data_IF_539424796789
#
_entry.id   IF_539424796789
#
_cell.length_a   1.000
_cell.length_b   1.000
_cell.length_c   1.000
_cell.angle_alpha   90.00
_cell.angle_beta   90.00
_cell.angle_gamma   90.00
#
_symmetry.space_group_name_H-M   'P 1'
#
loop_
_entity.id
_entity.type
_entity.pdbx_description
1 polymer ?
#
# COMPACT_ATOMS: atom_id res chain seq x y z
N UNK A 1 -2.07 7.36 6.60
CA UNK A 1 -2.20 8.20 7.97
C UNK A 1 -3.59 7.15 8.45
N UNK A 2 -3.85 7.70 9.69
CA UNK A 2 -5.31 6.93 9.77
C UNK A 2 -6.27 7.77 10.00
N UNK A 3 -7.47 7.95 9.16
CA UNK A 3 -8.46 8.55 8.97
C UNK A 3 -9.55 8.11 10.27
N UNK A 4 -9.81 7.50 10.21
CA UNK A 4 -10.96 7.13 11.47
C UNK A 4 -10.94 5.35 12.25
N UNK A 5 -10.89 5.58 13.09
CA UNK A 5 -10.65 4.25 14.10
C UNK A 5 -12.16 3.93 14.45
N UNK A 6 -13.04 2.72 14.60
CA UNK A 6 -14.25 1.92 14.41
C UNK A 6 -14.84 1.49 15.25
N UNK A 7 -15.27 1.19 16.25
CA UNK A 7 -15.19 -0.23 16.90
C UNK A 7 -17.21 -0.63 17.01
N UNK A 8 -17.02 -2.04 16.25
CA UNK A 8 -18.56 -2.17 16.23
C UNK A 8 -18.55 -3.88 17.06
N UNK A 9 -19.87 -4.05 17.62
CA UNK A 9 -20.44 -5.19 17.94
C UNK A 9 -20.51 -5.89 16.46
N UNK A 10 -20.40 -7.68 16.77
CA UNK A 10 -21.60 -7.99 16.17
C UNK A 10 -23.23 -8.16 16.02
N UNK A 11 -23.40 -7.87 14.39
CA UNK A 11 -24.29 -7.39 14.34
C UNK A 11 -24.20 -5.31 13.97
N UNK A 12 -23.57 -4.97 13.59
CA UNK A 12 -23.31 -3.88 13.08
C UNK A 12 -23.50 -2.87 13.95
N UNK A 13 -23.75 -3.12 15.50
CA UNK A 13 -23.77 -1.80 16.38
C UNK A 13 -22.50 -1.24 16.77
N UNK A 14 -22.52 0.39 16.44
CA UNK A 14 -21.24 1.14 17.22
C UNK A 14 -21.32 1.11 18.61
N UNK A 15 -20.19 0.83 19.08
CA UNK A 15 -19.75 1.18 20.33
C UNK A 15 -18.91 2.32 20.67
N UNK A 16 -17.99 2.84 19.36
CA UNK A 16 -17.26 3.92 19.22
C UNK A 16 -16.32 4.01 18.12
N UNK A 17 -16.37 5.22 18.08
CA UNK A 17 -16.19 6.31 16.96
C UNK A 17 -15.32 7.30 17.01
N UNK A 18 -13.68 7.34 15.96
CA UNK A 18 -12.52 8.37 16.10
C UNK A 18 -12.56 8.83 14.70
N UNK A 19 -12.23 10.25 14.79
CA UNK A 19 -11.86 10.24 13.04
C UNK A 19 -11.17 12.02 13.56
N UNK A 20 -9.89 11.56 13.45
CA UNK A 20 -8.91 12.92 13.10
C UNK A 20 -9.59 13.98 12.39
N UNK A 21 -10.13 14.11 11.23
CA UNK A 21 -10.57 15.04 10.93
C UNK A 21 -11.63 15.40 10.62
N UNK A 22 -12.32 15.13 12.02
CA UNK A 22 -14.15 15.53 12.43
C UNK A 22 -15.48 15.26 11.47
N UNK A 23 -14.85 14.55 10.18
CA UNK A 23 -16.00 14.47 9.14
C UNK A 23 -16.20 13.11 9.38
N UNK A 24 -17.59 12.94 9.31
CA UNK A 24 -18.08 11.63 10.01
C UNK A 24 -18.81 11.30 8.95
N UNK A 25 -17.49 10.22 8.06
CA UNK A 25 -18.24 9.22 6.48
C UNK A 25 -18.42 7.33 7.63
N UNK A 26 -19.34 7.68 8.85
CA UNK A 26 -19.67 6.40 9.40
C UNK A 26 -20.61 5.46 8.93
N UNK A 27 -21.42 6.67 8.36
CA UNK A 27 -22.69 5.46 7.75
C UNK A 27 -22.28 4.50 6.31
N UNK A 28 -20.96 5.68 5.44
CA UNK A 28 -20.62 5.10 4.16
C UNK A 28 -19.46 3.34 4.69
N UNK A 29 -18.78 3.80 5.93
CA UNK A 29 -17.85 2.85 6.10
C UNK A 29 -18.43 1.85 6.77
N UNK A 30 -19.42 1.64 7.67
CA UNK A 30 -20.41 0.42 8.47
C UNK A 30 -20.98 -0.11 7.53
N UNK A 31 -21.68 0.25 6.51
CA UNK A 31 -22.54 -0.09 4.95
C UNK A 31 -21.29 -1.19 4.00
N UNK A 32 -19.92 -0.63 4.09
CA UNK A 32 -18.81 -1.06 3.11
C UNK A 32 -18.52 -2.71 3.97
N UNK A 33 -18.06 -2.06 5.21
CA UNK A 33 -17.39 -3.05 6.41
C UNK A 33 -18.46 -4.30 5.91
N UNK A 34 -19.76 -3.94 6.87
CA UNK A 34 -20.97 -4.91 6.49
C UNK A 34 -20.79 -5.85 5.66
N UNK A 35 -21.10 -5.55 3.99
CA UNK A 35 -21.33 -5.85 2.66
C UNK A 35 -19.67 -6.98 2.56
N UNK A 36 -18.80 -6.05 3.55
CA UNK A 36 -17.21 -7.12 3.27
C UNK A 36 -17.36 -8.36 4.09
N UNK A 37 -17.78 -7.94 5.02
CA UNK A 37 -17.96 -9.00 6.03
C UNK A 37 -18.61 -10.68 5.57
N UNK A 38 -20.32 -9.84 4.96
CA UNK A 38 -20.99 -10.80 4.26
C UNK A 38 -20.29 -11.28 3.23
N UNK A 39 -19.40 -11.18 2.45
CA UNK A 39 -18.86 -11.58 1.16
C UNK A 39 -17.74 -12.47 1.58
N UNK A 40 -17.05 -11.95 2.70
CA UNK A 40 -16.07 -13.04 2.87
C UNK A 40 -16.57 -14.55 3.90
N UNK A 41 -17.81 -14.15 4.20
CA UNK A 41 -18.47 -15.46 4.93
C UNK A 41 -18.78 -16.10 4.06
N UNK A 42 -19.08 -15.76 2.87
CA UNK A 42 -19.81 -16.52 1.75
C UNK A 42 -18.28 -17.22 1.12
N UNK A 43 -17.34 -16.82 1.02
CA UNK A 43 -15.51 -17.49 0.75
C UNK A 43 -14.91 -18.12 1.69
N UNK A 44 -15.63 -18.92 2.52
CA UNK A 44 -15.23 -20.13 3.84
C UNK A 44 -13.53 -20.41 3.36
N UNK A 45 -12.88 -20.20 2.49
CA UNK A 45 -11.27 -20.88 2.31
C UNK A 45 -9.87 -19.92 2.97
N UNK A 46 -10.09 -20.42 4.27
CA UNK A 46 -8.68 -20.15 5.15
C UNK A 46 -7.80 -19.55 5.05
N UNK A 47 -7.90 -18.14 4.56
CA UNK A 47 -7.25 -16.56 5.26
C UNK A 47 -7.95 -15.65 5.57
N UNK A 48 -7.18 -15.48 7.04
CA UNK A 48 -7.77 -14.22 7.57
C UNK A 48 -7.37 -13.12 6.48
N UNK A 49 -8.30 -12.66 5.88
CA UNK A 49 -8.31 -11.42 5.22
C UNK A 49 -8.55 -10.37 6.63
N UNK A 50 -7.53 -9.35 6.31
CA UNK A 50 -7.54 -8.20 7.27
C UNK A 50 -7.61 -6.67 6.87
N UNK A 51 -7.47 -7.16 5.36
CA UNK A 51 -7.77 -5.54 4.81
C UNK A 51 -8.11 -5.96 3.72
N UNK A 52 -8.91 -4.87 3.28
CA UNK A 52 -9.70 -4.38 2.49
C UNK A 52 -9.15 -2.50 1.66
N UNK A 53 -9.40 -2.92 0.52
CA UNK A 53 -8.59 -1.72 -0.63
C UNK A 53 -10.26 -1.21 -1.18
N UNK A 54 -10.07 0.79 -0.93
CA UNK A 54 -11.38 1.26 -1.74
C UNK A 54 -10.76 2.44 -2.08
N UNK A 55 -11.36 2.67 -3.24
CA UNK A 55 -10.53 3.68 -3.98
C UNK A 55 -8.83 4.10 -3.79
N UNK A 56 -9.05 5.62 -2.80
CA UNK A 56 -7.67 5.89 -2.25
C UNK A 56 -7.48 5.82 -0.63
N UNK A 57 -8.66 4.57 0.09
CA UNK A 57 -8.15 4.59 1.73
C UNK A 57 -8.43 2.65 1.73
N UNK A 58 -7.68 2.24 2.75
CA UNK A 58 -7.92 0.71 2.90
C UNK A 58 -8.78 0.45 4.37
N UNK A 59 -9.66 -0.16 4.46
CA UNK A 59 -9.79 -0.75 6.10
C UNK A 59 -8.93 -1.69 6.36
N UNK A 60 -8.45 -1.82 7.51
CA UNK A 60 -7.63 -2.57 8.29
C UNK A 60 -8.68 -2.68 9.34
N UNK A 61 -8.67 -4.37 9.56
CA UNK A 61 -9.58 -4.91 10.72
C UNK A 61 -9.26 -6.12 11.47
N UNK A 62 -9.50 -5.91 12.94
CA UNK A 62 -9.10 -7.14 14.01
C UNK A 62 -10.60 -7.38 14.87
N UNK A 63 -10.50 -8.71 14.78
CA UNK A 63 -11.67 -9.01 15.48
C UNK A 63 -11.49 -9.98 16.95
N UNK A 64 -11.94 -9.16 17.76
CA UNK A 64 -11.70 -9.68 19.56
C UNK A 64 -12.71 -10.16 19.77
N UNK A 65 -13.40 -11.77 20.05
CA UNK A 65 -15.08 -11.81 20.66
C UNK A 65 -15.91 -11.96 18.99
N UNK A 66 -16.56 -11.35 20.07
CA UNK A 66 -17.96 -10.43 19.27
C UNK A 66 -17.73 -8.80 18.78
N UNK A 67 -16.51 -8.43 18.84
CA UNK A 67 -15.97 -6.83 18.64
C UNK A 67 -15.41 -7.17 17.48
N UNK A 68 -15.19 -5.95 16.65
CA UNK A 68 -14.73 -5.43 15.47
C UNK A 68 -13.91 -4.12 15.58
N UNK A 69 -12.53 -3.97 15.71
CA UNK A 69 -11.98 -2.57 15.42
C UNK A 69 -11.38 -2.78 13.86
N UNK A 70 -11.46 -1.36 13.59
CA UNK A 70 -11.44 -1.00 12.27
C UNK A 70 -10.50 0.24 12.17
N UNK A 71 -9.95 -0.10 11.47
CA UNK A 71 -9.14 1.11 11.11
C UNK A 71 -9.27 1.96 9.43
N UNK A 72 -9.89 3.04 8.90
CA UNK A 72 -9.91 3.17 7.69
C UNK A 72 -8.49 4.35 7.77
N UNK A 73 -7.31 4.04 6.94
CA UNK A 73 -6.17 4.40 6.33
C UNK A 73 -5.80 4.93 5.12
N UNK A 74 -5.44 5.81 4.69
CA UNK A 74 -4.80 6.27 3.02
C UNK A 74 -3.96 4.57 2.75
N UNK A 75 -4.29 4.13 1.47
CA UNK A 75 -4.06 3.06 0.95
C UNK A 75 -2.83 2.71 0.98
N UNK A 76 -1.84 3.35 0.93
CA UNK A 76 -0.49 3.66 1.03
C UNK A 76 0.37 3.35 2.60
N UNK A 77 -0.59 3.51 3.28
CA UNK A 77 0.20 2.70 4.46
C UNK A 77 0.24 1.61 4.85
N UNK A 78 0.85 1.37 6.15
CA UNK A 78 1.17 0.12 5.97
C UNK A 78 0.20 -1.23 6.43
N UNK A 79 -0.64 -2.17 6.34
CA UNK A 79 -1.69 -3.26 7.06
C UNK A 79 -1.41 -3.39 8.10
N UNK A 80 -0.18 -3.65 7.88
CA UNK A 80 0.60 -4.89 9.47
C UNK A 80 0.65 -3.70 10.36
N UNK A 81 1.21 -2.30 10.08
CA UNK A 81 1.30 -1.45 11.22
C UNK A 81 0.15 -1.22 11.96
N UNK A 82 -0.83 -0.73 10.92
CA UNK A 82 -2.56 -0.90 12.01
C UNK A 82 -3.48 -1.98 12.65
N UNK A 83 -2.33 -3.69 12.06
CA UNK A 83 -3.45 -4.71 12.41
C UNK A 83 -2.50 -4.52 14.20
N UNK A 84 -1.45 -4.02 14.22
CA UNK A 84 -0.74 -4.22 15.85
C UNK A 84 -1.29 -3.09 16.69
N UNK A 85 -1.57 -1.52 15.62
CA UNK A 85 -2.13 -0.62 16.45
C UNK A 85 -3.65 -1.41 17.26
N UNK A 86 -4.46 -1.58 15.82
CA UNK A 86 -5.97 -2.13 16.34
C UNK A 86 -5.89 -3.73 17.64
N UNK A 87 -4.90 -4.22 17.86
CA UNK A 87 -4.53 -5.21 18.68
C UNK A 87 -4.31 -4.62 19.85
N UNK A 88 -3.74 -3.41 20.13
CA UNK A 88 -3.00 -2.96 20.93
C UNK A 88 -4.41 -2.44 21.83
N UNK A 89 -5.31 -1.63 21.12
CA UNK A 89 -6.48 -0.85 20.63
C UNK A 89 -7.49 -1.80 21.51
N UNK A 90 -7.25 -3.09 20.89
CA UNK A 90 -8.60 -4.06 21.53
C UNK A 90 -8.12 -4.70 23.04
N UNK A 91 -7.22 -4.66 23.00
CA UNK A 91 -6.58 -5.17 24.45
C UNK A 91 -7.13 -4.05 25.48
N UNK A 92 -6.60 -2.89 24.81
CA UNK A 92 -6.96 -1.39 26.06
C UNK A 92 -8.48 -1.43 26.02
N UNK A 93 -9.29 -1.71 24.83
CA UNK A 93 -10.83 -1.57 24.97
C UNK A 93 -11.72 -2.80 25.95
N UNK A 94 -10.85 -4.04 25.53
CA UNK A 94 -11.76 -4.84 26.72
C UNK A 94 -11.70 -4.48 27.92
N UNK A 95 -10.31 -4.21 28.29
CA UNK A 95 -9.66 -4.21 29.56
C UNK A 95 -10.19 -2.85 30.58
N UNK A 96 -10.90 -2.05 29.85
CA UNK A 96 -11.18 -0.57 30.10
C UNK A 96 -13.06 -0.94 30.76
N UNK A 97 -13.52 -1.40 29.45
CA UNK A 97 -15.14 -1.85 29.73
C UNK A 97 -15.54 -2.63 29.66
N UNK A 98 -14.75 -3.86 30.55
CA UNK A 98 -15.54 -5.30 30.80
C UNK A 98 -16.00 -5.21 30.86
N UNK A 99 -16.69 -4.68 32.26
CA UNK A 99 -17.68 -4.43 33.03
C UNK A 99 -19.27 -3.38 32.16
N UNK A 100 -18.93 -2.83 30.84
CA UNK A 100 -19.86 -2.27 30.64
C UNK A 100 -20.02 -3.00 29.45
N UNK A 101 -19.47 -3.83 28.65
CA UNK A 101 -19.45 -5.00 27.82
C UNK A 101 -20.72 -5.80 27.71
N UNK A 102 -20.55 -6.30 29.48
CA UNK A 102 -21.52 -7.45 29.62
C UNK A 102 -22.86 -6.95 29.89
N UNK A 103 -22.90 -5.53 29.77
CA UNK A 103 -24.85 -5.11 30.16
C UNK A 103 -24.96 -5.22 28.62
N UNK A 104 -26.26 -5.63 28.74
CA UNK A 104 -27.26 -5.57 27.30
C UNK A 104 -27.70 -4.12 27.00
N UNK A 105 -27.61 -3.35 27.11
CA UNK A 105 -27.79 -1.55 26.39
C UNK A 105 -26.30 -1.46 26.98
N UNK A 106 -26.05 -1.05 25.67
CA UNK A 106 -24.72 -0.15 25.54
C UNK A 106 -24.77 1.34 25.21
N UNK A 107 -24.57 1.96 26.14
CA UNK A 107 -24.88 3.21 26.19
C UNK A 107 -23.54 3.97 26.02
N UNK A 108 -23.44 4.55 24.20
CA UNK A 108 -22.34 4.83 23.23
C UNK A 108 -21.55 6.54 23.71
N UNK A 109 -22.12 6.90 25.06
CA UNK A 109 -21.57 7.76 25.98
C UNK A 109 -20.10 7.01 26.76
N UNK A 110 -20.35 6.45 27.13
CA UNK A 110 -19.78 5.79 28.37
C UNK A 110 -18.28 5.34 27.71
N UNK A 111 -18.19 5.24 25.86
CA UNK A 111 -17.00 4.44 25.23
C UNK A 111 -16.49 5.73 25.22
N UNK A 112 -17.01 6.87 25.13
CA UNK A 112 -16.13 8.05 24.68
C UNK A 112 -14.46 8.56 25.34
N UNK A 113 -14.55 7.82 26.44
CA UNK A 113 -13.31 8.22 27.06
C UNK A 113 -12.12 7.54 26.83
N UNK A 114 -12.59 6.07 25.76
CA UNK A 114 -11.38 5.60 24.94
C UNK A 114 -10.84 6.21 24.00
N UNK A 115 -11.15 7.82 23.48
CA UNK A 115 -10.66 8.71 23.03
C UNK A 115 -9.46 9.00 23.21
N UNK A 116 -8.82 9.54 24.72
CA UNK A 116 -7.64 9.76 25.05
C UNK A 116 -6.62 8.76 24.88
N UNK A 117 -7.35 7.19 24.87
CA UNK A 117 -6.47 5.87 24.84
C UNK A 117 -5.82 5.67 23.31
N UNK A 118 -6.71 6.01 22.55
CA UNK A 118 -6.37 6.17 21.04
C UNK A 118 -5.95 6.94 20.58
N UNK A 119 -5.89 8.30 20.94
CA UNK A 119 -4.70 9.28 20.81
C UNK A 119 -3.22 8.58 21.45
N UNK A 120 -3.15 8.34 22.67
CA UNK A 120 -1.97 7.89 23.24
C UNK A 120 -1.48 7.14 22.21
N UNK A 121 -2.19 5.99 22.19
CA UNK A 121 -1.82 5.07 21.14
C UNK A 121 -1.42 5.53 20.01
N UNK A 122 -2.19 6.23 18.99
CA UNK A 122 -1.65 6.81 18.10
C UNK A 122 -0.62 7.91 17.95
N UNK A 123 -0.04 8.15 18.94
CA UNK A 123 0.93 8.87 19.55
C UNK A 123 2.50 7.75 19.62
N UNK A 124 2.25 6.85 19.83
CA UNK A 124 3.47 6.05 20.13
C UNK A 124 4.28 5.63 18.77
N UNK A 125 2.92 5.62 17.55
CA UNK A 125 3.45 5.98 16.20
C UNK A 125 3.69 6.83 15.65
N UNK A 126 3.25 8.18 16.10
CA UNK A 126 3.45 9.41 15.21
C UNK A 126 5.21 9.75 15.06
N UNK A 127 5.13 10.06 13.56
CA UNK A 127 6.16 9.77 13.15
C UNK A 127 6.87 8.63 12.06
N UNK A 128 6.24 7.61 13.06
CA UNK A 128 6.66 6.05 12.44
C UNK A 128 6.14 5.57 10.89
N UNK A 129 5.01 5.83 10.42
CA UNK A 129 4.36 4.78 9.51
C UNK A 129 4.35 5.67 8.39
N UNK A 130 5.46 7.40 8.44
CA UNK A 130 6.16 7.55 6.62
C UNK A 130 7.49 6.67 6.92
N UNK A 131 8.62 6.81 8.13
CA UNK A 131 9.58 5.70 7.72
C UNK A 131 9.43 4.00 7.75
N UNK A 132 8.50 3.82 8.32
CA UNK A 132 8.19 2.26 7.99
C UNK A 132 7.42 2.22 6.68
N UNK A 133 7.20 3.39 5.78
CA UNK A 133 7.03 2.74 4.62
C UNK A 133 8.14 2.52 3.94
N UNK A 134 9.10 3.11 3.73
CA UNK A 134 10.56 3.11 3.33
C UNK A 134 11.67 2.28 3.89
N UNK A 135 11.75 2.49 4.76
CA UNK A 135 12.86 1.82 5.42
C UNK A 135 12.79 0.84 6.47
N UNK A 136 13.24 0.00 6.72
CA UNK A 136 13.10 -0.65 7.88
C UNK A 136 13.30 0.22 9.24
N UNK A 137 12.24 -0.07 10.66
CA UNK A 137 12.36 0.83 11.56
C UNK A 137 12.32 -0.18 12.85
N UNK A 138 12.47 0.48 13.87
CA UNK A 138 12.59 -0.07 15.15
C UNK A 138 11.57 0.51 16.38
N UNK A 139 10.49 -0.39 16.59
CA UNK A 139 10.21 0.44 18.09
C UNK A 139 10.05 0.56 19.13
N UNK A 140 10.85 1.71 19.58
CA UNK A 140 11.67 1.75 20.84
C UNK A 140 9.99 1.61 22.01
N UNK A 141 10.75 1.22 22.98
CA UNK A 141 9.15 1.72 24.64
C UNK A 141 9.14 2.88 24.08
N UNK A 142 7.63 3.43 24.63
CA UNK A 142 7.06 4.64 24.46
C UNK A 142 7.48 5.66 25.74
N UNK A 143 8.36 4.83 26.12
CA UNK A 143 9.23 6.02 27.26
C UNK A 143 10.88 6.17 27.08
N UNK A 144 11.19 5.11 26.51
CA UNK A 144 12.59 5.46 25.46
C UNK A 144 12.43 6.57 23.81
N UNK A 145 11.56 6.13 23.76
CA UNK A 145 11.12 7.23 22.58
C UNK A 145 10.90 8.50 22.85
N UNK A 146 9.54 8.91 23.58
CA UNK A 146 9.59 9.94 24.07
C UNK A 146 11.03 10.86 24.84
N UNK A 147 11.28 10.29 25.44
CA UNK A 147 12.65 10.78 25.90
C UNK A 147 13.88 10.87 25.04
N UNK A 148 14.31 10.28 23.91
CA UNK A 148 14.71 10.22 22.87
C UNK A 148 14.54 11.45 21.92
N UNK A 149 13.24 11.36 21.47
CA UNK A 149 12.71 12.60 21.27
C UNK A 149 12.33 13.87 21.48
N UNK A 150 12.53 13.88 22.85
CA UNK A 150 12.79 15.19 23.34
C UNK A 150 14.45 15.85 23.35
N UNK A 151 15.11 14.67 23.80
CA UNK A 151 16.58 14.83 23.53
C UNK A 151 17.62 15.06 21.97
N UNK A 152 16.86 14.75 21.43
CA UNK A 152 16.89 14.97 20.34
C UNK A 152 16.83 16.07 19.35
N UNK A 153 15.11 16.97 19.66
CA UNK A 153 15.40 18.41 19.75
C UNK A 153 15.97 19.30 20.95
N UNK A 154 16.54 18.77 21.80
CA UNK A 154 17.23 19.41 23.01
C UNK A 154 18.59 19.89 22.23
N UNK A 155 19.16 18.84 21.44
CA UNK A 155 20.71 19.01 20.66
C UNK A 155 20.00 19.91 19.22
N UNK A 156 18.95 19.99 18.93
CA UNK A 156 18.65 20.46 17.26
C UNK A 156 18.55 21.91 17.42
N UNK A 157 18.10 22.26 18.81
CA UNK A 157 18.44 23.81 19.42
C UNK A 157 19.60 24.45 19.06
N UNK A 158 20.73 23.39 18.81
CA UNK A 158 21.95 24.08 18.90
C UNK A 158 22.10 24.53 17.03
N UNK A 159 22.03 26.01 17.06
CA UNK A 159 22.79 26.51 15.72
C UNK A 159 23.63 25.58 14.86
N UNK A 160 24.50 24.73 15.69
CA UNK A 160 25.61 23.46 14.54
C UNK A 160 24.45 22.64 14.00
N UNK A 161 23.74 21.59 14.85
CA UNK A 161 23.11 20.99 14.45
C UNK A 161 22.17 21.07 14.07
N UNK A 162 21.73 20.82 12.70
CA UNK A 162 20.65 20.95 11.88
C UNK A 162 18.95 19.89 12.34
N UNK A 163 19.46 18.33 12.17
CA UNK A 163 18.52 17.03 12.23
C UNK A 163 19.46 16.59 12.46
N UNK A 164 19.06 15.20 12.78
CA UNK A 164 19.46 13.99 13.40
C UNK A 164 18.18 12.68 13.24
N UNK A 165 19.38 11.40 13.60
CA UNK A 165 18.29 10.45 13.65
C UNK A 165 19.32 9.68 14.49
N UNK A 166 19.01 8.19 15.26
CA UNK A 166 18.91 6.95 15.52
C UNK A 166 19.01 5.48 14.59
N UNK A 167 20.04 5.14 14.49
CA UNK A 167 19.73 3.52 13.33
C UNK A 167 20.54 2.62 13.61
N UNK A 168 19.93 1.58 13.96
CA UNK A 168 20.60 0.32 14.15
C UNK A 168 21.91 -0.23 13.64
N UNK A 169 22.86 -0.72 13.72
CA UNK A 169 23.87 -1.42 12.75
C UNK A 169 22.98 -1.77 11.31
N UNK A 170 22.11 -2.66 11.82
CA UNK A 170 21.35 -3.07 10.93
C UNK A 170 20.24 -2.83 10.09
N UNK A 171 20.23 -1.62 10.32
CA UNK A 171 19.69 -0.79 9.49
C UNK A 171 18.45 -0.19 9.58
N UNK A 172 17.98 -0.61 11.02
CA UNK A 172 16.51 0.04 11.77
C UNK A 172 16.39 1.32 12.02
N UNK A 173 16.13 2.24 11.45
CA UNK A 173 15.52 3.79 12.17
C UNK A 173 15.00 3.78 13.73
N UNK A 174 15.30 3.97 14.46
CA UNK A 174 14.56 3.86 15.86
C UNK A 174 13.69 5.10 15.91
N UNK A 175 14.17 6.45 15.53
CA UNK A 175 13.88 7.87 15.07
C UNK A 175 14.73 8.57 14.41
N UNK A 176 14.05 9.71 13.40
CA UNK A 176 14.82 10.52 12.68
C UNK A 176 13.52 11.30 12.63
N UNK A 177 14.72 13.01 12.35
CA UNK A 177 14.33 13.95 11.74
C UNK A 177 14.83 14.45 10.74
N UNK A 178 15.76 13.45 10.06
CA UNK A 178 16.13 13.55 8.75
C UNK A 178 15.37 13.63 7.46
N UNK A 179 15.56 14.16 6.40
CA UNK A 179 15.31 13.70 5.40
C UNK A 179 14.87 12.89 4.57
N UNK A 180 14.47 12.17 3.79
CA UNK A 180 14.51 11.08 2.80
C UNK A 180 15.75 11.00 2.30
N UNK A 181 16.39 11.47 1.39
CA UNK A 181 17.49 11.57 0.87
C UNK A 181 18.73 11.55 1.91
N UNK A 182 18.69 12.22 2.83
CA UNK A 182 19.50 12.23 3.96
C UNK A 182 19.85 11.28 4.55
N UNK A 183 18.31 10.26 4.79
CA UNK A 183 18.57 8.68 5.18
C UNK A 183 19.19 7.36 4.79
N UNK A 184 19.10 7.84 3.32
CA UNK A 184 19.51 7.24 2.45
C UNK A 184 20.90 7.04 2.26
N UNK A 185 22.01 8.59 2.29
CA UNK A 185 23.21 8.85 2.37
C UNK A 185 23.49 8.22 3.78
N UNK A 186 22.81 8.40 4.99
CA UNK A 186 23.57 7.66 6.25
C UNK A 186 23.16 6.47 5.70
N UNK A 187 22.46 5.71 5.41
CA UNK A 187 21.96 3.95 5.49
C UNK A 187 23.03 3.43 4.54
N UNK A 188 23.49 4.07 3.46
CA UNK A 188 24.74 4.13 2.39
C UNK A 188 26.32 4.28 3.07
N UNK A 189 26.07 5.04 4.23
CA UNK A 189 27.40 5.29 4.69
C UNK A 189 27.60 4.29 5.48
N UNK A 190 26.83 3.88 6.59
CA UNK A 190 27.00 3.18 7.65
C UNK A 190 27.88 1.70 7.39
N UNK A 191 28.29 0.97 6.34
CA UNK A 191 28.88 -0.37 6.08
C UNK A 191 30.18 0.23 6.18
N UNK A 192 30.52 1.85 5.92
CA UNK A 192 31.77 2.42 5.62
C UNK A 192 32.52 3.32 6.90
N UNK A 193 31.95 2.98 7.93
CA UNK A 193 32.03 3.99 9.26
C UNK A 193 33.50 3.28 9.46
N UNK A 194 34.47 3.52 10.23
CA UNK A 194 35.83 3.65 10.43
C UNK A 194 36.03 3.97 12.01
N UNK A 195 35.59 4.98 12.10
CA UNK A 195 35.72 5.44 13.42
C UNK A 195 34.40 5.81 14.24
N UNK A 196 34.86 6.17 15.74
CA UNK A 196 33.35 6.17 16.63
C UNK A 196 32.96 7.32 16.75
N UNK A 197 33.54 8.35 15.68
CA UNK A 197 33.15 9.41 16.04
C UNK A 197 33.41 10.10 14.33
N UNK A 198 32.69 10.50 13.73
CA UNK A 198 33.31 10.62 12.01
C UNK A 198 32.43 12.01 11.58
N UNK A 199 32.83 13.11 10.77
CA UNK A 199 32.27 14.02 10.36
C UNK A 199 32.79 13.37 8.90
N UNK A 200 31.41 13.61 7.69
CA UNK A 200 31.85 13.57 6.40
C UNK A 200 30.76 14.38 5.36
N UNK A 201 31.75 14.87 4.68
CA UNK A 201 30.55 15.61 3.16
C UNK A 201 30.26 15.23 2.21
N UNK A 202 29.08 15.10 2.00
CA UNK A 202 28.03 14.11 0.94
C UNK A 202 27.80 15.50 -0.14
N UNK A 203 28.05 15.09 -1.34
CA UNK A 203 27.47 15.81 -2.65
C UNK A 203 25.87 16.16 -2.43
N UNK A 204 25.41 14.79 -1.96
CA UNK A 204 23.78 15.78 -2.08
C UNK A 204 23.14 16.19 -0.87
N UNK A 205 24.49 16.82 0.02
CA UNK A 205 24.10 17.68 1.29
C UNK A 205 23.99 19.21 0.94
N UNK A 206 23.50 20.06 1.44
CA UNK A 206 23.90 21.47 1.42
C UNK A 206 25.50 21.78 1.44
N UNK A 207 26.24 22.97 1.01
CA UNK A 207 27.80 23.09 0.70
C UNK A 207 28.20 23.48 1.96
N UNK A 208 27.38 23.78 2.84
CA UNK A 208 28.10 24.25 4.44
C UNK A 208 27.55 23.26 5.73
N UNK A 209 27.24 21.92 4.80
CA UNK A 209 26.32 20.73 5.90
C UNK A 209 27.19 19.56 5.68
N UNK A 210 27.66 18.87 6.52
CA UNK A 210 28.04 17.37 6.89
C UNK A 210 27.28 16.78 7.45
N UNK A 211 27.65 15.34 7.37
CA UNK A 211 27.08 14.29 8.60
C UNK A 211 28.00 13.66 9.17
N UNK A 212 27.49 14.33 10.50
CA UNK A 212 28.16 13.54 11.79
C UNK A 212 27.71 12.15 12.16
N UNK A 213 28.50 11.50 12.23
CA UNK A 213 28.40 10.13 12.92
C UNK A 213 29.02 9.59 14.02
N UNK A 214 27.96 9.13 14.98
CA UNK A 214 28.74 9.01 16.29
C UNK A 214 27.98 7.43 16.38
N UNK A 215 28.85 6.68 16.77
CA UNK A 215 28.64 4.69 17.24
C UNK A 215 28.54 5.00 18.50
N UNK A 216 27.54 4.25 19.28
CA UNK A 216 26.99 3.75 20.34
C UNK A 216 27.15 1.88 20.18
N UNK A 217 28.46 2.20 21.15
CA UNK A 217 28.60 0.50 21.23
C UNK A 217 28.66 -0.04 19.93
N UNK A 218 28.28 -1.27 20.42
CA UNK A 218 27.37 -2.26 18.96
C UNK A 218 25.84 -2.25 19.23
N UNK A 219 25.34 -1.35 19.00
CA UNK A 219 24.07 -1.13 19.21
C UNK A 219 23.55 -0.65 17.70
N UNK A 220 23.76 0.84 17.99
CA UNK A 220 23.12 2.02 16.56
C UNK A 220 24.62 2.73 16.72
N UNK A 221 23.89 3.57 15.77
CA UNK A 221 24.89 5.37 15.34
C UNK A 221 23.77 6.37 15.16
N UNK A 222 24.05 7.07 15.78
CA UNK A 222 23.26 8.52 15.60
C UNK A 222 24.02 9.42 14.75
N UNK A 223 23.36 9.40 14.30
CA UNK A 223 23.74 10.61 12.73
C UNK A 223 23.06 12.08 12.64
N UNK A 224 23.48 13.22 12.26
CA UNK A 224 23.53 14.37 12.29
C UNK A 224 24.03 15.27 11.45
N UNK A 225 23.04 16.22 10.79
CA UNK A 225 23.17 16.98 9.79
C UNK A 225 23.54 18.12 10.43
N UNK A 226 25.09 18.79 10.17
CA UNK A 226 26.02 19.69 11.34
C UNK A 226 26.58 20.39 9.75
N UNK A 227 26.60 21.86 10.89
CA UNK A 227 27.14 23.15 10.34
C UNK A 227 28.65 22.81 10.02
N UNK A 228 29.28 22.97 9.01
CA UNK A 228 30.75 22.81 8.58
C UNK A 228 31.01 23.80 9.46
N UNK A 229 32.51 23.74 10.28
CA UNK A 229 33.06 24.82 10.97
C UNK A 229 33.93 24.60 12.64
N UNK A 230 33.00 23.63 13.08
CA UNK A 230 33.41 23.52 14.13
C UNK A 230 34.83 21.78 14.51
N UNK A 231 35.48 21.69 15.16
CA UNK A 231 36.14 20.08 15.53
C UNK A 231 35.22 18.91 15.74
N UNK A 232 35.46 17.92 15.59
CA UNK A 232 35.04 16.41 15.59
C UNK A 232 34.46 16.44 17.15
N UNK A 233 35.72 16.72 17.97
CA UNK A 233 35.27 16.81 19.39
C UNK A 233 34.48 17.84 20.10
N UNK A 234 34.19 19.01 19.42
CA UNK A 234 32.96 20.18 19.65
C UNK A 234 31.75 19.53 19.48
N UNK A 235 31.56 18.90 18.28
CA UNK A 235 30.14 18.36 17.94
C UNK A 235 29.57 16.88 18.86
N UNK A 236 31.22 15.90 18.80
CA UNK A 236 30.65 15.11 20.07
C UNK A 236 29.92 15.36 21.35
N UNK A 237 30.64 16.56 21.66
CA UNK A 237 30.36 17.61 22.99
C UNK A 237 28.61 17.59 22.81
N UNK A 238 28.33 18.40 21.94
CA UNK A 238 26.79 18.61 21.76
C UNK A 238 26.21 17.94 21.19
N UNK A 239 26.15 16.45 20.86
CA UNK A 239 25.50 15.37 20.82
C UNK A 239 25.31 14.26 22.00
N UNK A 240 26.48 14.65 22.77
CA UNK A 240 26.60 13.60 24.25
C UNK A 240 25.30 13.60 24.83
N UNK A 241 24.36 14.48 25.23
CA UNK A 241 22.72 14.29 26.08
C UNK A 241 21.70 13.09 25.35
N UNK A 242 22.10 13.36 23.50
CA UNK A 242 21.30 12.26 23.18
C UNK A 242 21.93 10.78 23.13
N UNK A 243 23.32 10.70 23.28
CA UNK A 243 24.12 9.55 23.14
C UNK A 243 24.18 8.71 23.86
N UNK A 244 24.03 9.46 25.22
CA UNK A 244 23.77 8.95 26.69
C UNK A 244 22.41 8.23 26.85
N UNK A 245 21.49 8.80 26.29
CA UNK A 245 19.98 7.84 26.35
C UNK A 245 20.10 6.90 25.47
N UNK A 246 20.83 7.19 23.81
CA UNK A 246 20.84 6.36 23.68
C UNK A 246 21.30 4.93 23.75
N UNK A 247 22.48 5.01 24.25
CA UNK A 247 22.83 4.12 25.24
C UNK A 247 22.02 2.95 26.11
N UNK A 248 21.50 4.05 26.90
CA UNK A 248 20.49 3.48 28.08
C UNK A 248 19.22 2.93 27.45
N UNK A 249 18.56 2.86 25.87
CA UNK A 249 17.25 2.43 25.75
C UNK A 249 17.34 1.10 25.12
N UNK A 250 16.29 0.49 25.02
CA UNK A 250 16.29 -0.79 25.24
C UNK A 250 15.81 -1.41 23.45
N UNK A 251 17.14 -1.77 22.91
CA UNK A 251 17.13 -2.44 21.46
C UNK A 251 16.65 -4.19 21.37
N UNK A 252 16.99 -4.56 22.59
CA UNK A 252 16.84 -5.99 22.56
C UNK A 252 15.04 -6.20 22.41
N UNK A 253 14.53 -6.11 23.48
CA UNK A 253 13.03 -6.49 23.34
C UNK A 253 12.24 -5.13 22.32
N UNK A 254 12.59 -5.04 21.87
CA UNK A 254 12.19 -4.17 20.68
C UNK A 254 11.39 -4.19 19.24
N UNK A 255 10.38 -3.74 18.93
CA UNK A 255 10.13 -4.91 17.80
C UNK A 255 10.59 -4.16 16.21
N UNK A 256 10.48 -5.18 15.54
CA UNK A 256 11.68 -4.60 13.83
C UNK A 256 10.32 -4.82 12.58
N UNK A 257 10.34 -4.02 12.59
CA UNK A 257 9.50 -3.63 11.22
C UNK A 257 10.59 -3.29 10.30
N UNK A 258 10.25 -4.46 8.66
CA UNK A 258 10.62 -4.16 7.76
C UNK A 258 9.62 -3.27 6.91
N UNK A 259 9.93 -2.44 6.00
CA UNK A 259 8.67 -2.23 5.10
C UNK A 259 7.94 -3.26 4.77
N UNK A 260 7.09 -3.38 4.41
CA UNK A 260 6.66 -4.16 3.33
C UNK A 260 7.14 -3.39 1.78
N UNK A 261 7.89 -4.92 1.45
CA UNK A 261 8.26 -4.18 0.00
C UNK A 261 7.23 -4.11 -0.87
N UNK A 262 6.27 -3.18 -1.00
CA UNK A 262 5.93 -2.21 -2.35
C UNK A 262 7.22 -2.85 -3.19
N UNK A 263 7.91 -3.94 -3.49
CA UNK A 263 8.10 -4.51 -4.88
C UNK A 263 6.75 -3.99 -5.44
N UNK A 264 6.75 -3.15 -6.58
CA UNK A 264 5.91 -2.81 -7.38
C UNK A 264 6.00 -4.49 -7.79
N UNK A 265 5.20 -5.77 -7.33
CA UNK A 265 4.61 -6.56 -8.49
C UNK A 265 4.83 -5.84 -9.33
N UNK A 266 4.73 -5.84 -10.60
CA UNK A 266 4.57 -5.38 -12.03
C UNK A 266 3.16 -6.14 -12.09
N UNK A 267 2.14 -5.37 -11.32
CA UNK A 267 0.70 -5.81 -11.48
C UNK A 267 0.24 -5.17 -12.64
N UNK A 268 0.07 -5.96 -14.07
CA UNK A 268 -0.38 -5.82 -14.61
C UNK A 268 -1.97 -5.61 -14.79
N UNK A 269 -2.32 -4.93 -15.29
CA UNK A 269 -4.03 -4.46 -14.89
C UNK A 269 -4.69 -5.33 -15.51
N UNK A 270 -5.98 -5.80 -14.83
CA UNK A 270 -6.58 -7.11 -15.76
C UNK A 270 -6.73 -7.16 -16.97
N UNK A 271 -6.99 -5.50 -17.53
CA UNK A 271 -7.87 -5.55 -18.69
C UNK A 271 -6.60 -4.78 -19.70
N UNK A 272 -5.31 -4.84 -19.89
CA UNK A 272 -4.24 -4.88 -20.30
C UNK A 272 -4.26 -6.13 -20.90
N UNK A 273 -3.71 -5.76 -22.71
CA UNK A 273 -3.55 -6.75 -23.62
C UNK A 273 -2.45 -7.19 -23.37
N UNK A 274 -2.05 -8.72 -23.76
CA UNK A 274 -0.09 -9.23 -23.64
C UNK A 274 -0.50 -9.66 -25.21
N UNK A 275 0.66 -8.31 -25.87
CA UNK A 275 1.25 -8.69 -27.13
C UNK A 275 2.67 -9.48 -27.60
N UNK A 276 2.25 -10.68 -28.34
CA UNK A 276 3.41 -11.31 -28.43
C UNK A 276 4.61 -10.37 -29.37
N UNK A 277 5.90 -10.08 -29.08
CA UNK A 277 6.86 -9.35 -30.03
C UNK A 277 7.86 -10.41 -30.68
N UNK A 278 8.13 -11.21 -29.99
CA UNK A 278 8.61 -12.70 -30.42
C UNK A 278 7.64 -13.85 -31.35
N UNK A 279 8.12 -14.85 -32.16
CA UNK A 279 7.30 -15.86 -32.57
C UNK A 279 6.95 -16.70 -31.28
N UNK A 280 5.69 -16.92 -31.86
CA UNK A 280 5.28 -17.95 -30.49
C UNK A 280 5.97 -19.28 -30.14
N UNK A 281 6.57 -19.69 -31.41
CA UNK A 281 7.72 -20.58 -30.44
C UNK A 281 9.29 -20.82 -29.97
N UNK A 282 9.46 -19.27 -29.69
CA UNK A 282 10.39 -18.49 -29.21
C UNK A 282 9.82 -18.23 -27.13
N UNK A 283 8.65 -17.85 -27.53
CA UNK A 283 7.57 -17.33 -26.22
C UNK A 283 7.53 -18.80 -25.69
N UNK A 284 7.17 -20.18 -26.50
CA UNK A 284 6.63 -21.52 -25.85
C UNK A 284 8.30 -22.04 -25.13
N UNK A 285 9.09 -21.62 -26.14
CA UNK A 285 10.65 -22.19 -25.21
C UNK A 285 10.58 -21.69 -24.09
N UNK A 286 10.94 -20.59 -24.48
CA UNK A 286 10.84 -19.76 -22.54
C UNK A 286 10.16 -19.99 -21.67
N UNK A 287 8.70 -20.41 -22.01
CA UNK A 287 7.67 -20.34 -21.24
C UNK A 287 8.44 -21.66 -20.47
N UNK A 288 8.21 -22.66 -21.39
CA UNK A 288 8.48 -24.33 -20.75
C UNK A 288 9.95 -24.34 -19.67
N UNK A 289 11.02 -23.29 -20.24
CA UNK A 289 12.12 -23.42 -19.16
C UNK A 289 11.83 -22.66 -17.68
N UNK A 290 10.97 -21.67 -18.21
CA UNK A 290 10.58 -21.30 -16.99
C UNK A 290 9.77 -21.85 -15.77
N UNK A 291 9.07 -22.38 -16.39
CA UNK A 291 7.88 -23.58 -15.77
C UNK A 291 8.23 -24.88 -15.88
N UNK A 292 9.64 -25.55 -15.82
CA UNK A 292 10.28 -26.60 -15.51
C UNK A 292 9.71 -26.87 -14.21
N UNK A 293 9.76 -26.21 -13.46
CA UNK A 293 9.65 -26.62 -12.14
C UNK A 293 8.28 -26.49 -11.31
N UNK A 294 7.46 -26.05 -12.41
CA UNK A 294 5.72 -25.63 -11.65
C UNK A 294 5.20 -27.62 -12.27
N UNK A 295 4.06 -27.52 -11.43
CA UNK A 295 3.00 -28.59 -11.73
C UNK A 295 2.36 -28.70 -12.94
N UNK A 296 2.02 -29.46 -13.36
CA UNK A 296 1.59 -30.61 -14.66
C UNK A 296 0.24 -29.52 -15.30
N UNK A 297 -0.96 -28.88 -14.27
CA UNK A 297 -1.88 -27.92 -15.14
C UNK A 297 -0.82 -26.74 -15.02
N UNK A 298 -0.21 -26.33 -14.53
CA UNK A 298 0.49 -25.12 -15.03
C UNK A 298 1.09 -25.02 -15.98
N UNK A 299 1.80 -26.35 -16.80
CA UNK A 299 2.07 -26.72 -18.30
C UNK A 299 0.93 -27.09 -18.85
N UNK A 300 -0.02 -27.74 -18.89
CA UNK A 300 -0.87 -28.04 -19.50
C UNK A 300 -1.64 -26.24 -19.91
N UNK A 301 -1.71 -25.03 -18.76
CA UNK A 301 -1.70 -24.13 -19.39
C UNK A 301 -0.95 -22.77 -20.01
N UNK A 302 0.48 -23.37 -20.40
CA UNK A 302 1.44 -23.10 -21.20
C UNK A 302 1.31 -23.24 -22.72
N UNK A 303 0.85 -24.71 -22.40
CA UNK A 303 -0.07 -24.41 -23.91
C UNK A 303 -1.11 -23.80 -24.68
N UNK A 304 -1.71 -24.02 -23.80
CA UNK A 304 -3.30 -23.69 -24.17
C UNK A 304 -2.59 -21.94 -24.14
N UNK A 305 -2.17 -20.78 -23.25
CA UNK A 305 -1.60 -19.82 -24.08
C UNK A 305 -1.19 -19.56 -24.80
N UNK A 306 -0.11 -19.94 -25.27
CA UNK A 306 0.33 -19.94 -26.87
C UNK A 306 -0.84 -19.94 -27.89
N UNK A 307 -1.75 -20.42 -27.70
CA UNK A 307 -3.31 -19.98 -28.81
C UNK A 307 -3.65 -18.85 -28.45
N UNK A 308 -4.43 -18.91 -27.19
CA UNK A 308 -4.43 -17.17 -27.26
C UNK A 308 -3.85 -15.98 -27.34
N UNK A 309 -2.32 -16.54 -27.29
CA UNK A 309 -1.35 -15.04 -27.41
C UNK A 309 -1.37 -14.58 -28.62
N UNK A 310 -1.85 -15.15 -29.83
CA UNK A 310 -2.40 -14.76 -31.23
C UNK A 310 -3.52 -13.87 -31.05
N UNK A 311 -4.42 -13.75 -30.44
CA UNK A 311 -5.74 -12.67 -30.04
C UNK A 311 -5.14 -11.78 -29.32
N UNK A 312 -4.58 -11.81 -29.27
CA UNK A 312 -3.46 -10.69 -27.87
C UNK A 312 -4.48 -10.64 -26.82
N UNK A 313 -4.20 -12.17 -25.74
CA UNK A 313 -5.58 -11.89 -24.64
C UNK A 313 -5.10 -10.76 -23.54
N UNK A 314 -6.37 -10.36 -22.82
CA UNK A 314 -6.34 -10.08 -21.39
C UNK A 314 -5.55 -10.59 -20.20
N UNK A 315 -5.01 -9.73 -19.60
CA UNK A 315 -4.34 -10.52 -18.31
C UNK A 315 -5.39 -11.36 -17.48
N UNK A 316 -6.51 -10.50 -17.27
CA UNK A 316 -7.36 -11.31 -16.66
C UNK A 316 -7.68 -12.89 -17.46
N UNK A 317 -7.61 -13.17 -18.45
CA UNK A 317 -7.95 -14.20 -19.57
C UNK A 317 -6.77 -15.09 -19.57
N UNK A 318 -5.64 -15.04 -19.31
CA UNK A 318 -4.31 -15.30 -18.87
C UNK A 318 -4.14 -15.99 -17.16
N UNK A 319 -4.56 -15.35 -16.68
CA UNK A 319 -4.98 -15.93 -15.30
C UNK A 319 -5.90 -17.40 -15.00
N UNK A 320 -6.98 -16.70 -15.43
CA UNK A 320 -7.89 -18.08 -15.86
C UNK A 320 -7.53 -18.70 -16.32
N UNK A 321 -6.44 -18.78 -17.32
CA UNK A 321 -6.02 -19.93 -18.38
C UNK A 321 -4.95 -20.94 -17.53
N UNK A 322 -3.95 -20.06 -16.78
CA UNK A 322 -2.83 -20.58 -16.25
C UNK A 322 -3.33 -21.07 -14.91
N UNK A 323 -4.87 -20.81 -14.27
CA UNK A 323 -4.16 -20.96 -12.72
C UNK A 323 -3.44 -20.55 -12.23
N UNK A 324 -2.90 -19.83 -12.37
CA UNK A 324 -1.60 -19.29 -11.59
C UNK A 324 -2.41 -18.46 -10.47
N UNK A 325 -1.87 -18.31 -9.28
CA UNK A 325 -1.93 -16.48 -8.29
C UNK A 325 -1.68 -15.31 -8.92
N UNK A 326 -2.47 -14.47 -9.35
CA UNK A 326 -1.76 -13.45 -9.80
C UNK A 326 -0.26 -12.52 -9.93
N UNK A 327 -0.01 -12.59 -8.45
CA UNK A 327 1.65 -12.36 -7.96
C UNK A 327 2.37 -13.54 -9.29
N UNK A 328 2.29 -14.45 -9.26
CA UNK A 328 2.94 -15.50 -9.81
C UNK A 328 3.24 -15.30 -11.20
N UNK A 329 1.88 -14.91 -11.99
CA UNK A 329 1.73 -14.40 -13.07
C UNK A 329 2.11 -13.33 -14.13
N UNK A 330 2.53 -11.96 -12.45
CA UNK A 330 3.21 -10.44 -12.75
C UNK A 330 4.65 -11.31 -13.00
N UNK A 331 4.69 -12.19 -12.02
CA UNK A 331 6.52 -12.17 -12.32
C UNK A 331 6.85 -12.79 -13.47
N UNK A 332 5.85 -13.66 -14.01
CA UNK A 332 6.29 -14.78 -15.15
C UNK A 332 5.92 -13.47 -16.81
N UNK A 333 5.17 -12.64 -16.40
CA UNK A 333 4.99 -11.72 -17.50
C UNK A 333 6.21 -10.87 -17.85
N UNK A 334 6.38 -10.15 -16.38
CA UNK A 334 7.53 -9.64 -15.99
C UNK A 334 9.04 -10.06 -16.64
N UNK A 335 9.01 -11.34 -17.10
CA UNK A 335 10.46 -11.83 -16.83
C UNK A 335 10.03 -12.44 -18.28
N UNK A 336 9.21 -12.94 -18.98
CA UNK A 336 8.84 -12.63 -20.63
C UNK A 336 9.14 -11.18 -21.68
N UNK A 337 8.76 -9.93 -20.63
CA UNK A 337 9.24 -9.00 -21.07
C UNK A 337 10.63 -8.47 -20.97
N UNK A 338 11.07 -8.79 -19.87
CA UNK A 338 12.53 -8.52 -19.67
C UNK A 338 13.27 -9.37 -21.09
N UNK A 339 12.44 -10.40 -21.17
CA UNK A 339 13.26 -11.01 -22.70
C UNK A 339 12.84 -10.30 -23.59
N UNK A 340 12.39 -9.21 -23.65
CA UNK A 340 11.90 -8.69 -25.03
C UNK A 340 10.99 -9.56 -26.04
N UNK A 341 9.71 -10.60 -25.15
CA UNK A 341 9.13 -11.38 -25.87
C UNK A 341 7.88 -11.19 -26.44
N UNK A 342 7.42 -10.92 -25.35
CA UNK A 342 5.73 -10.15 -24.84
C UNK A 342 5.83 -8.61 -24.71
N UNK A 343 4.63 -7.33 -24.71
CA UNK A 343 4.77 -6.38 -24.25
C UNK A 343 3.50 -6.22 -23.88
N UNK A 344 2.97 -5.58 -22.94
CA UNK A 344 1.66 -4.90 -22.24
C UNK A 344 1.08 -3.75 -23.01
N UNK A 345 0.05 -3.79 -23.56
CA UNK A 345 -0.63 -2.61 -24.35
C UNK A 345 -1.90 -2.43 -23.74
N UNK A 346 -2.44 -1.12 -23.40
CA UNK A 346 -3.50 -1.47 -22.82
C UNK A 346 -4.97 -0.96 -24.08
N UNK A 347 -5.78 -1.72 -23.76
CA UNK A 347 -7.05 -1.91 -24.62
C UNK A 347 -7.87 -0.90 -24.98
N UNK A 348 -8.25 -0.66 -26.24
CA UNK A 348 -8.86 0.52 -26.62
C UNK A 348 -10.41 0.53 -27.35
N UNK A 349 -11.55 0.08 -27.12
CA UNK A 349 -12.73 0.05 -27.47
C UNK A 349 -13.05 1.00 -28.27
N UNK A 350 -13.45 0.66 -29.46
CA UNK A 350 -14.17 1.51 -30.53
C UNK A 350 -15.44 0.56 -31.06
N UNK A 351 -16.69 1.34 -30.66
CA UNK A 351 -17.78 1.24 -30.89
C UNK A 351 -18.77 1.54 -32.26
N UNK A 352 -18.81 0.65 -33.34
CA UNK A 352 -19.08 1.12 -34.77
C UNK A 352 -20.45 1.85 -34.65
N UNK A 353 -20.85 2.89 -35.18
CA UNK A 353 -21.89 3.93 -35.33
C UNK A 353 -23.40 3.35 -34.53
N UNK A 354 -23.64 4.51 -33.64
CA UNK A 354 -25.03 4.49 -32.63
C UNK A 354 -25.81 4.69 -33.77
N UNK A 355 -26.74 4.10 -34.21
CA UNK A 355 -27.77 4.23 -34.84
C UNK A 355 -29.10 4.14 -33.89
N UNK A 356 -30.33 4.85 -34.47
CA UNK A 356 -31.78 4.33 -34.21
C UNK A 356 -32.12 2.58 -33.52
N UNK A 357 -31.33 2.01 -34.55
CA UNK A 357 -31.12 0.49 -34.21
C UNK A 357 -30.24 -0.30 -33.57
N UNK A 358 -29.39 0.42 -32.70
CA UNK A 358 -28.82 0.22 -31.53
C UNK A 358 -29.64 -0.03 -30.22
N UNK A 359 -30.38 0.91 -30.35
CA UNK A 359 -31.44 0.85 -28.76
C UNK A 359 -32.20 -0.31 -29.00
N UNK A 360 -33.02 -0.82 -30.20
CA UNK A 360 -33.33 -1.81 -30.60
C UNK A 360 -32.41 -2.88 -30.15
N UNK A 361 -31.41 -3.22 -30.49
CA UNK A 361 -30.70 -4.15 -30.45
C UNK A 361 -30.21 -4.13 -28.67
N UNK A 362 -29.76 -3.40 -28.39
CA UNK A 362 -29.64 -3.38 -26.49
C UNK A 362 -30.82 -4.17 -25.78
N UNK A 363 -32.15 -4.07 -26.46
CA UNK A 363 -33.33 -4.53 -25.90
C UNK A 363 -33.30 -6.30 -26.48
N UNK A 364 -32.96 -6.59 -27.47
CA UNK A 364 -32.60 -7.79 -28.12
C UNK A 364 -31.58 -8.77 -27.49
N UNK A 365 -30.31 -8.37 -26.66
CA UNK A 365 -29.53 -8.60 -26.20
C UNK A 365 -29.51 -9.25 -24.60
N UNK A 366 -30.56 -8.29 -24.33
CA UNK A 366 -31.05 -8.22 -23.15
C UNK A 366 -31.09 -7.95 -21.61
N UNK A 367 -29.84 -6.65 -22.38
CA UNK A 367 -29.50 -5.45 -21.16
C UNK A 367 -30.64 -5.11 -20.38
N UNK A 368 -30.69 -5.27 -19.01
CA UNK A 368 -31.53 -4.65 -18.08
C UNK A 368 -31.67 -2.92 -18.42
N UNK A 369 -33.14 -2.53 -18.41
CA UNK A 369 -33.23 -0.93 -18.56
C UNK A 369 -32.10 -0.08 -17.82
N UNK A 370 -31.92 -0.81 -16.75
CA UNK A 370 -31.28 -0.07 -15.94
C UNK A 370 -29.34 0.16 -16.23
N UNK A 371 -29.19 -1.00 -16.96
CA UNK A 371 -28.01 -0.30 -17.79
C UNK A 371 -27.42 0.50 -19.13
N UNK A 372 -28.72 0.87 -19.33
CA UNK A 372 -29.22 1.70 -20.59
C UNK A 372 -28.21 2.74 -20.63
N UNK A 373 -28.43 3.49 -19.13
CA UNK A 373 -27.64 4.57 -19.19
C UNK A 373 -26.18 4.69 -18.58
N UNK A 374 -26.23 3.40 -18.23
CA UNK A 374 -24.45 3.00 -18.02
C UNK A 374 -23.77 3.16 -19.64
N UNK A 375 -24.35 1.84 -20.47
CA UNK A 375 -24.02 1.56 -22.13
C UNK A 375 -23.73 3.50 -23.04
N UNK A 376 -24.90 3.86 -22.74
CA UNK A 376 -24.94 5.38 -23.79
C UNK A 376 -23.69 6.02 -23.08
N UNK A 377 -23.38 5.86 -21.61
CA UNK A 377 -22.18 6.86 -20.95
C UNK A 377 -20.77 6.28 -21.30
N UNK A 378 -20.68 5.37 -21.29
CA UNK A 378 -19.18 4.54 -21.52
C UNK A 378 -19.51 4.29 -23.32
N UNK A 379 -20.57 4.53 -23.74
CA UNK A 379 -20.65 4.74 -25.44
C UNK A 379 -19.75 5.80 -26.22
N UNK A 380 -20.41 6.83 -24.96
CA UNK A 380 -19.68 8.31 -25.93
C UNK A 380 -17.53 8.24 -25.72
N UNK A 381 -17.39 7.40 -25.19
CA UNK A 381 -15.57 7.10 -24.60
C UNK A 381 -15.21 6.37 -25.83
N UNK A 382 -16.15 5.22 -26.59
CA UNK A 382 -15.65 4.37 -27.14
C UNK A 382 -15.52 4.27 -28.48
N UNK A 383 -14.25 5.24 -28.70
CA UNK A 383 -14.19 5.94 -30.29
C UNK A 383 -12.62 5.94 -30.16
N UNK A 384 -12.01 4.41 -29.24
CA UNK A 384 -10.84 4.03 -29.46
C UNK A 384 -9.23 5.20 -28.61
N UNK A 385 -9.94 6.21 -28.41
CA UNK A 385 -9.18 7.47 -27.94
C UNK A 385 -8.89 7.07 -26.62
N UNK A 386 -9.54 6.61 -25.91
CA UNK A 386 -9.50 6.19 -24.72
C UNK A 386 -9.71 4.95 -23.92
N UNK A 387 -8.61 4.25 -23.13
CA UNK A 387 -8.38 3.10 -22.50
C UNK A 387 -9.91 2.63 -21.73
N UNK A 388 -9.51 1.59 -21.29
CA UNK A 388 -11.01 1.08 -20.30
C UNK A 388 -11.05 1.96 -19.11
N UNK A 389 -9.51 2.12 -18.32
CA UNK A 389 -9.71 2.08 -17.44
C UNK A 389 -9.89 4.39 -17.56
N UNK A 390 -8.68 5.00 -18.45
CA UNK A 390 -9.29 6.59 -18.57
C UNK A 390 -11.01 6.51 -18.64
N UNK A 391 -11.47 5.21 -19.21
CA UNK A 391 -13.00 5.75 -19.39
C UNK A 391 -13.84 5.20 -18.03
N UNK A 392 -12.82 4.20 -17.36
CA UNK A 392 -13.62 3.85 -15.98
C UNK A 392 -13.53 5.41 -15.09
N UNK A 393 -12.46 6.20 -15.43
CA UNK A 393 -11.80 6.90 -14.36
C UNK A 393 -13.03 8.42 -14.33
N UNK A 394 -12.94 8.32 -15.76
CA UNK A 394 -13.55 10.02 -16.75
C UNK A 394 -15.40 9.39 -16.32
N UNK A 395 -15.89 8.16 -16.14
CA UNK A 395 -17.75 7.59 -16.00
C UNK A 395 -17.84 7.65 -14.39
N UNK A 396 -16.46 7.26 -13.88
CA UNK A 396 -16.55 7.34 -12.32
C UNK A 396 -17.58 5.64 -12.46
N UNK A 397 -17.22 4.61 -13.65
CA UNK A 397 -17.89 3.13 -13.61
C UNK A 397 -16.68 2.48 -13.39
N UNK A 398 -16.65 1.59 -12.33
CA UNK A 398 -15.57 0.51 -12.18
C UNK A 398 -15.26 0.07 -13.32
N UNK A 399 -13.93 -0.15 -13.38
CA UNK A 399 -13.48 -1.11 -15.19
C UNK A 399 -13.98 -2.59 -15.23
N UNK A 400 -14.00 -3.07 -14.54
CA UNK A 400 -14.78 -4.43 -14.05
C UNK A 400 -16.15 -4.00 -14.94
N UNK A 401 -17.14 -2.94 -14.27
CA UNK A 401 -18.14 -2.91 -14.99
C UNK A 401 -18.34 -2.37 -16.67
N UNK A 402 -17.08 -1.87 -16.81
CA UNK A 402 -16.66 -1.28 -18.15
C UNK A 402 -16.95 -2.43 -19.49
N UNK A 403 -15.91 -3.32 -18.72
CA UNK A 403 -15.49 -4.44 -19.33
C UNK A 403 -16.61 -5.49 -19.47
N UNK A 404 -17.69 -5.93 -18.20
CA UNK A 404 -19.19 -6.52 -18.71
C UNK A 404 -19.84 -6.17 -19.57
N UNK A 405 -20.11 -4.87 -19.92
CA UNK A 405 -20.41 -3.82 -20.88
C UNK A 405 -20.35 -3.87 -22.29
N UNK A 406 -19.39 -4.05 -22.30
CA UNK A 406 -18.40 -3.80 -23.65
C UNK A 406 -18.15 -5.23 -23.70
N UNK A 407 -17.84 -6.38 -23.57
CA UNK A 407 -17.96 -7.89 -23.70
C UNK A 407 -19.42 -8.45 -24.04
N UNK A 408 -20.60 -7.73 -23.34
CA UNK A 408 -22.33 -7.84 -24.17
C UNK A 408 -22.54 -7.58 -25.64
N UNK A 409 -21.53 -6.45 -25.66
CA UNK A 409 -21.59 -5.57 -27.15
C UNK A 409 -20.63 -6.00 -28.27
N UNK A 410 -20.22 -7.40 -27.98
CA UNK A 410 -19.32 -8.02 -28.46
C UNK A 410 -19.13 -8.07 -29.45
N UNK A 411 -20.16 -7.91 -30.76
CA UNK A 411 -20.47 -8.35 -32.17
C UNK A 411 -20.07 -6.72 -32.53
N UNK A 412 -20.46 -5.50 -31.97
CA UNK A 412 -20.48 -4.12 -32.12
C UNK A 412 -19.03 -3.39 -31.92
N UNK A 413 -18.53 -4.20 -31.20
CA UNK A 413 -16.76 -3.66 -30.58
C UNK A 413 -15.81 -4.10 -30.89
N UNK A 414 -15.21 -3.34 -31.99
CA UNK A 414 -13.71 -3.39 -32.58
C UNK A 414 -12.81 -2.88 -31.47
N UNK A 415 -11.84 -3.64 -30.88
CA UNK A 415 -10.66 -3.29 -30.32
C UNK A 415 -9.17 -2.94 -30.51
N UNK A 416 -9.04 -2.10 -30.47
CA UNK A 416 -7.36 -1.72 -30.87
C UNK A 416 -6.66 -0.94 -29.65
N UNK A 417 -5.25 -1.64 -29.98
CA UNK A 417 -4.20 -1.93 -29.35
C UNK A 417 -3.29 -0.76 -29.40
N UNK A 418 -3.35 0.04 -30.33
CA UNK A 418 -2.90 1.54 -30.11
C UNK A 418 -4.39 2.75 -30.00
N UNK A 419 -3.41 4.15 -29.91
CA UNK A 419 -4.52 4.92 -29.49
C UNK A 419 -5.18 5.23 -30.65
N UNK A 420 -6.34 5.75 -30.94
CA UNK A 420 -6.75 6.25 -32.09
C UNK A 420 -7.01 8.01 -32.16
N UNK A 421 -6.60 8.23 -32.50
CA UNK A 421 -6.48 10.06 -32.16
C UNK A 421 -7.22 10.25 -32.96
N UNK A 422 -8.65 10.76 -33.13
CA UNK A 422 -9.52 11.54 -33.98
C UNK A 422 -9.53 13.02 -32.99
N UNK A 423 -9.51 13.88 -34.08
CA UNK A 423 -9.24 15.53 -33.45
C UNK A 423 -8.09 15.73 -33.62
N UNK A 424 -6.71 15.59 -34.39
CA UNK A 424 -5.35 16.36 -34.29
C UNK A 424 -5.88 17.61 -34.82
N UNK A 425 -6.58 18.64 -34.87
CA UNK A 425 -6.31 19.89 -35.48
C UNK A 425 -5.71 20.72 -34.96
#
# INVERSE_FOLDING_TARGET
MVNEIIILQEGGILLFHYSIGGTKKLDELVAAFLSAVDSLAAQAGRKRITTIAFASNKLVWEKKGNLFFIAMVTEDSSSELYRIILKDLAEQFVSMFYADLMKELNDLRRFRSFTDAVEETLHKFDGIPGLARRYKTILLPSEDLNLLKKKLVEVEISQNILRGCLITYDGYIAISHLRAYEIEIVLDLIPILLRDVEVREHASLEKETALLFVKIQNKAIAAFVVHIGLPDDAYRELVTPFVIYALDANFGASRKFEPEKLESQISFYDFDRVKPIANIDSIEHELNQLLSSSSESVRSGAFKLRDMLKENPLVSEIEETMDLPKNELDELLAKLIAKNLIRIVKAYPILEQQDERFVAFLEVIGIKKKDFDVVKTISTYCDGSLSIQEISERTNIPAVRVMEVLHLLSNNISWSNERVLKNVR
#
